data_IF_216020288029
#
_entry.id   IF_216020288029
#
_cell.length_a   1.000
_cell.length_b   1.000
_cell.length_c   1.000
_cell.angle_alpha   90.00
_cell.angle_beta   90.00
_cell.angle_gamma   90.00
#
_symmetry.space_group_name_H-M   'P 1'
#
loop_
_entity.id
_entity.type
_entity.pdbx_description
1 polymer ?
#
# COMPACT_ATOMS: atom_id res chain seq x y z
N UNK A 1 -14.84 -11.19 4.84
CA UNK A 1 -14.92 -11.09 3.39
C UNK A 1 -14.88 -9.53 3.06
N UNK A 2 -13.50 -9.17 2.85
CA UNK A 2 -13.30 -7.85 2.42
C UNK A 2 -14.18 -7.95 0.84
N UNK A 3 -14.98 -7.38 0.51
CA UNK A 3 -15.24 -7.11 -1.20
C UNK A 3 -14.48 -6.06 -1.51
N UNK A 4 -12.98 -6.18 -1.92
CA UNK A 4 -12.29 -4.70 -2.69
C UNK A 4 -13.21 -4.23 -3.64
N UNK A 5 -13.99 -3.21 -3.99
CA UNK A 5 -14.10 -2.75 -5.56
C UNK A 5 -13.69 -1.49 -5.81
N UNK A 6 -12.87 -1.57 -6.82
CA UNK A 6 -12.42 -0.40 -6.87
C UNK A 6 -13.36 0.08 -7.96
N UNK A 7 -13.63 0.87 -8.26
CA UNK A 7 -15.11 1.81 -9.10
C UNK A 7 -13.87 3.19 -9.96
N UNK A 8 -13.60 2.64 -11.13
CA UNK A 8 -13.37 3.42 -12.30
C UNK A 8 -14.07 4.35 -12.74
N UNK A 9 -13.99 5.26 -12.59
CA UNK A 9 -14.87 6.43 -13.06
C UNK A 9 -14.35 6.62 -14.26
N UNK A 10 -15.27 6.06 -15.62
CA UNK A 10 -14.86 6.15 -16.65
C UNK A 10 -15.06 5.12 -17.52
N UNK A 11 -14.67 4.63 -18.97
CA UNK A 11 -14.61 3.40 -19.73
C UNK A 11 -14.89 2.27 -18.79
N UNK A 12 -15.78 1.53 -18.69
CA UNK A 12 -15.52 0.18 -17.68
C UNK A 12 -14.98 -0.58 -18.28
N UNK A 13 -14.81 -1.23 -19.71
CA UNK A 13 -13.63 -1.63 -20.51
C UNK A 13 -12.35 -1.37 -20.51
N UNK A 14 -12.05 0.10 -20.10
CA UNK A 14 -10.50 0.21 -20.08
C UNK A 14 -10.11 0.63 -18.72
N UNK A 15 -10.66 -0.41 -17.57
CA UNK A 15 -10.15 -0.44 -16.49
C UNK A 15 -8.56 -2.08 -16.33
N UNK A 16 -7.87 -0.93 -16.58
CA UNK A 16 -6.73 -2.12 -16.62
C UNK A 16 -6.30 -2.86 -17.69
N UNK A 17 -7.10 -2.03 -18.70
CA UNK A 17 -6.60 -2.42 -20.04
C UNK A 17 -5.51 -1.75 -20.87
N UNK A 18 -4.61 -1.09 -19.80
CA UNK A 18 -3.28 -0.93 -20.02
C UNK A 18 -2.80 -2.19 -20.19
N UNK A 19 -2.09 -3.07 -21.51
CA UNK A 19 -1.10 -4.27 -21.60
C UNK A 19 -0.05 -4.12 -20.24
N UNK A 20 0.06 -5.25 -19.22
CA UNK A 20 1.33 -5.18 -18.60
C UNK A 20 2.54 -4.55 -19.22
N UNK A 21 2.89 -3.64 -18.24
CA UNK A 21 4.33 -3.68 -18.63
C UNK A 21 5.24 -4.38 -18.67
N UNK A 22 5.73 -4.49 -20.18
CA UNK A 22 6.96 -5.09 -19.90
C UNK A 22 8.39 -5.06 -19.78
N UNK A 23 9.31 -5.79 -19.55
CA UNK A 23 10.41 -5.59 -19.07
C UNK A 23 11.38 -4.49 -19.12
N UNK A 24 11.01 -3.72 -20.31
CA UNK A 24 11.70 -2.84 -21.09
C UNK A 24 10.40 -1.17 -21.07
N UNK A 25 9.74 -1.48 -20.36
CA UNK A 25 8.64 -0.36 -20.41
C UNK A 25 8.88 0.24 -18.95
N UNK A 26 9.20 2.05 -19.42
CA UNK A 26 9.72 2.75 -18.57
C UNK A 26 8.74 3.57 -17.65
N UNK A 27 9.03 4.25 -16.55
CA UNK A 27 8.13 4.90 -15.90
C UNK A 27 8.29 6.43 -16.44
N UNK A 28 7.04 7.19 -16.42
CA UNK A 28 6.32 8.28 -17.40
C UNK A 28 7.78 9.36 -16.81
N UNK A 29 8.62 9.81 -15.40
CA UNK A 29 9.61 10.25 -15.15
C UNK A 29 9.88 10.13 -13.91
N UNK A 30 11.49 10.81 -13.96
CA UNK A 30 12.09 10.04 -12.41
C UNK A 30 12.12 11.30 -11.56
N UNK A 31 11.50 12.63 -12.01
CA UNK A 31 11.20 13.63 -10.83
C UNK A 31 9.49 14.28 -11.32
N UNK A 32 9.03 14.33 -9.59
CA UNK A 32 7.51 15.26 -10.08
C UNK A 32 7.31 16.76 -10.53
N UNK A 33 8.72 16.85 -10.37
CA UNK A 33 9.09 18.94 -10.99
C UNK A 33 8.60 18.37 -12.41
N UNK A 34 9.89 17.55 -13.17
CA UNK A 34 9.77 17.08 -14.36
C UNK A 34 8.75 16.90 -14.96
N UNK A 35 7.96 15.88 -14.12
CA UNK A 35 6.76 15.75 -14.84
C UNK A 35 5.50 16.96 -14.84
N UNK A 36 5.23 17.81 -14.07
CA UNK A 36 4.59 19.04 -14.11
C UNK A 36 4.75 19.77 -14.82
N UNK A 37 6.33 20.01 -14.89
CA UNK A 37 6.92 21.15 -15.92
C UNK A 37 6.83 21.04 -17.44
N UNK A 38 6.36 19.70 -17.38
CA UNK A 38 6.52 19.05 -18.63
C UNK A 38 7.72 19.36 -19.64
N UNK A 39 8.77 19.04 -18.41
CA UNK A 39 10.38 18.90 -18.96
C UNK A 39 10.37 16.96 -19.83
N UNK A 40 11.51 16.99 -20.47
CA UNK A 40 11.84 15.40 -21.05
C UNK A 40 12.92 15.14 -20.08
N UNK A 41 12.88 14.23 -19.13
CA UNK A 41 13.73 13.62 -18.38
C UNK A 41 14.31 12.05 -18.70
N UNK A 42 14.89 11.56 -17.42
CA UNK A 42 15.60 10.54 -18.03
C UNK A 42 14.15 9.30 -17.02
N UNK A 43 14.09 8.06 -18.04
CA UNK A 43 12.87 7.54 -17.24
C UNK A 43 14.26 6.34 -16.90
N UNK A 44 13.09 5.67 -15.62
CA UNK A 44 13.79 4.49 -14.89
C UNK A 44 12.68 3.26 -15.42
N UNK A 45 13.16 1.90 -15.48
CA UNK A 45 11.97 0.54 -15.79
C UNK A 45 11.33 0.50 -14.28
N UNK A 46 9.91 0.35 -15.34
CA UNK A 46 8.40 -0.21 -14.16
C UNK A 46 8.94 -1.16 -13.65
N UNK A 47 9.49 -2.12 -13.76
CA UNK A 47 10.10 -3.02 -12.96
C UNK A 47 11.75 -3.04 -13.19
N UNK A 48 12.06 -2.35 -12.31
CA UNK A 48 13.42 -2.14 -11.89
C UNK A 48 13.58 -3.35 -11.11
N UNK A 49 15.18 -4.13 -11.28
CA UNK A 49 15.13 -5.41 -10.27
C UNK A 49 15.84 -4.84 -8.62
N UNK A 50 15.76 -3.74 -8.58
CA UNK A 50 16.34 -2.82 -7.14
C UNK A 50 15.42 -1.98 -6.98
N UNK A 51 13.94 -1.78 -6.55
CA UNK A 51 13.42 -1.09 -6.32
C UNK A 51 13.85 0.52 -4.76
N UNK A 52 15.05 -0.16 -4.39
CA UNK A 52 15.94 0.73 -3.30
C UNK A 52 17.16 1.41 -3.91
N UNK A 53 17.09 1.49 -5.21
CA UNK A 53 17.78 2.67 -5.86
C UNK A 53 18.03 3.82 -5.46
N UNK A 54 19.07 4.17 -5.37
CA UNK A 54 19.31 5.61 -4.25
C UNK A 54 18.88 6.59 -5.29
N UNK A 55 19.09 6.62 -6.87
CA UNK A 55 17.97 7.60 -7.34
C UNK A 55 16.31 7.58 -6.53
N UNK A 56 16.61 9.36 -6.42
CA UNK A 56 15.01 9.38 -5.52
C UNK A 56 14.04 9.98 -6.82
N UNK A 57 13.53 8.50 -7.42
CA UNK A 57 11.67 8.52 -7.73
C UNK A 57 10.74 9.80 -7.40
N UNK A 58 10.30 9.81 -8.06
CA UNK A 58 8.91 11.02 -7.58
C UNK A 58 7.91 10.44 -7.43
N UNK A 59 6.67 11.18 -6.34
CA UNK A 59 5.95 10.22 -5.85
C UNK A 59 5.02 9.77 -7.23
N UNK A 60 5.04 10.38 -7.91
CA UNK A 60 4.15 9.77 -9.18
C UNK A 60 4.36 8.50 -9.78
N UNK A 61 5.99 8.38 -9.84
CA UNK A 61 6.51 7.43 -10.56
C UNK A 61 6.67 5.91 -9.52
N UNK A 62 6.51 6.39 -7.77
CA UNK A 62 5.79 5.26 -7.08
C UNK A 62 4.39 4.96 -7.02
N UNK A 63 3.61 5.95 -7.27
CA UNK A 63 2.77 5.31 -7.32
C UNK A 63 2.16 4.79 -8.44
N UNK A 64 2.97 4.89 -9.95
CA UNK A 64 2.90 4.25 -10.83
C UNK A 64 3.22 2.46 -10.56
N UNK A 65 3.88 2.50 -9.67
CA UNK A 65 4.90 1.19 -9.33
C UNK A 65 3.89 -0.07 -8.50
N UNK A 66 2.78 1.10 -7.45
CA UNK A 66 2.42 0.20 -6.42
C UNK A 66 1.11 -0.11 -7.64
N UNK A 67 0.71 0.73 -8.35
CA UNK A 67 -0.85 0.25 -9.21
C UNK A 67 -0.38 -0.53 -10.06
N UNK A 68 0.73 -0.72 -10.44
CA UNK A 68 1.17 -1.92 -11.18
C UNK A 68 1.25 -3.21 -10.67
N UNK A 69 1.54 -2.92 -9.11
CA UNK A 69 1.60 -4.54 -8.28
C UNK A 69 0.36 -5.12 -7.92
N UNK A 70 -0.79 -3.93 -7.62
CA UNK A 70 -2.20 -4.12 -7.50
C UNK A 70 -2.69 -5.08 -8.67
N UNK A 71 -2.32 -4.23 -9.69
CA UNK A 71 -2.74 -4.91 -11.32
C UNK A 71 -2.36 -6.64 -10.82
N UNK A 72 -0.99 -6.60 -11.10
CA UNK A 72 -0.31 -7.99 -10.52
C UNK A 72 -1.24 -8.96 -9.60
N UNK A 73 -1.59 -8.27 -8.59
CA UNK A 73 -2.30 -9.25 -7.44
C UNK A 73 -4.08 -9.34 -8.63
N UNK A 74 -4.61 -8.68 -8.78
CA UNK A 74 -5.97 -8.59 -9.42
C UNK A 74 -5.86 -9.80 -10.19
N UNK A 75 -5.12 -9.87 -11.56
CA UNK A 75 -4.92 -10.78 -12.28
C UNK A 75 -4.99 -12.15 -11.84
N UNK A 76 -3.61 -12.03 -10.37
CA UNK A 76 -3.17 -13.65 -9.72
C UNK A 76 -4.56 -14.02 -8.97
N UNK A 77 -5.70 -13.25 -8.47
CA UNK A 77 -6.51 -13.35 -7.80
C UNK A 77 -7.46 -14.35 -8.55
N UNK A 78 -7.82 -13.43 -10.40
CA UNK A 78 -8.96 -13.75 -10.71
C UNK A 78 -7.96 -15.43 -11.49
N UNK A 79 -6.88 -15.61 -11.81
CA UNK A 79 -6.14 -16.92 -12.46
C UNK A 79 -6.71 -17.42 -11.33
N UNK A 80 -6.45 -17.53 -9.98
CA UNK A 80 -6.71 -18.64 -8.42
C UNK A 80 -8.36 -19.45 -8.99
N UNK A 81 -8.94 -18.96 -9.38
CA UNK A 81 -10.24 -19.23 -9.69
C UNK A 81 -10.33 -20.25 -10.85
N UNK A 82 -9.39 -20.26 -11.83
CA UNK A 82 -9.36 -21.26 -13.25
C UNK A 82 -8.76 -21.83 -13.29
N UNK A 83 -7.40 -21.78 -12.38
CA UNK A 83 -5.66 -22.76 -12.16
C UNK A 83 -6.43 -24.21 -11.46
N UNK A 84 -5.62 -25.18 -12.10
CA UNK A 84 -5.68 -26.25 -11.25
C UNK A 84 -3.92 -26.60 -10.58
N UNK A 85 -3.17 -26.18 -11.26
CA UNK A 85 -2.01 -26.26 -10.58
C UNK A 85 -1.70 -24.80 -9.29
N UNK A 86 -2.24 -26.24 -8.16
CA UNK A 86 -1.68 -24.84 -6.80
C UNK A 86 -0.83 -24.55 -6.36
N UNK A 87 0.42 -25.47 -7.04
CA UNK A 87 1.84 -25.23 -6.34
C UNK A 87 2.24 -24.04 -7.17
N UNK A 88 2.52 -24.16 -8.29
CA UNK A 88 2.62 -22.73 -9.03
C UNK A 88 2.02 -21.73 -8.63
N UNK A 89 0.46 -21.87 -8.69
CA UNK A 89 -0.17 -20.62 -8.06
C UNK A 89 0.51 -20.19 -6.74
N UNK A 90 1.18 -21.12 -5.47
CA UNK A 90 1.02 -20.19 -4.58
C UNK A 90 2.80 -20.15 -4.60
N UNK A 91 3.31 -20.13 -5.27
CA UNK A 91 5.23 -19.81 -5.93
C UNK A 91 4.53 -18.44 -6.33
N UNK A 92 3.82 -17.91 -7.27
CA UNK A 92 3.63 -16.65 -7.67
C UNK A 92 3.37 -15.86 -7.01
N UNK A 93 1.99 -16.50 -5.72
CA UNK A 93 1.85 -15.31 -5.03
C UNK A 93 2.87 -15.10 -3.57
N UNK A 94 3.97 -15.89 -3.74
CA UNK A 94 4.94 -15.84 -2.69
C UNK A 94 6.09 -15.12 -3.55
N UNK A 95 6.12 -15.05 -4.80
CA UNK A 95 6.55 -13.72 -5.75
C UNK A 95 6.08 -12.67 -5.40
N UNK A 96 4.93 -12.25 -5.51
CA UNK A 96 4.15 -10.83 -5.68
C UNK A 96 4.31 -10.48 -4.60
N UNK A 97 4.76 -11.51 -3.04
CA UNK A 97 4.59 -10.92 -2.00
C UNK A 97 5.79 -10.28 -1.95
N UNK A 98 7.31 -10.95 -2.12
CA UNK A 98 8.31 -10.69 -1.84
C UNK A 98 8.50 -8.95 -2.51
N UNK A 99 7.81 -9.33 -4.14
CA UNK A 99 7.90 -7.54 -4.99
C UNK A 99 6.74 -6.42 -3.92
N UNK A 100 6.14 -6.85 -3.33
CA UNK A 100 5.41 -5.88 -2.27
C UNK A 100 5.93 -5.68 -1.06
N UNK A 101 6.52 -6.22 -0.47
CA UNK A 101 7.26 -6.28 0.81
C UNK A 101 8.94 -5.50 0.40
N UNK A 102 9.17 -5.63 -0.41
CA UNK A 102 10.80 -4.51 -1.54
C UNK A 102 9.26 -3.20 -1.84
N UNK A 103 8.93 -3.44 -2.19
CA UNK A 103 8.66 -1.60 -2.56
C UNK A 103 7.61 -1.01 -1.39
N UNK A 104 7.08 -1.81 -0.61
CA UNK A 104 6.58 -0.78 1.14
C UNK A 104 7.80 -0.55 1.54
N UNK A 105 9.04 -1.26 1.82
CA UNK A 105 10.15 -1.16 2.42
C UNK A 105 11.12 0.02 1.32
N UNK A 106 10.93 0.25 0.55
CA UNK A 106 11.27 1.73 -0.68
C UNK A 106 11.27 2.96 -0.63
N UNK A 107 9.80 2.53 0.23
CA UNK A 107 8.67 3.77 0.27
C UNK A 107 8.78 4.62 1.89
N UNK A 108 9.65 3.45 2.45
CA UNK A 108 9.85 4.15 3.93
C UNK A 108 11.05 4.89 4.14
N UNK A 109 10.68 6.38 3.83
CA UNK A 109 12.12 7.38 4.52
C UNK A 109 13.52 6.77 5.66
N UNK A 110 12.53 6.20 6.31
CA UNK A 110 13.35 5.88 7.96
C UNK A 110 14.78 5.23 7.27
N UNK A 111 15.00 4.18 6.31
CA UNK A 111 15.77 3.45 5.86
C UNK A 111 17.14 4.23 4.80
N UNK A 112 17.06 5.55 5.30
CA UNK A 112 18.13 6.31 4.17
C UNK A 112 18.70 6.81 5.49
N UNK A 113 18.88 6.65 6.71
CA UNK A 113 19.75 7.48 7.65
C UNK A 113 20.59 6.36 8.82
N UNK A 114 21.11 5.69 7.71
CA UNK A 114 22.69 4.70 8.60
C UNK A 114 23.89 4.90 7.69
N UNK A 115 24.15 6.14 6.64
CA UNK A 115 25.50 6.36 6.68
C UNK A 115 26.01 7.16 7.42
N UNK A 116 26.65 6.55 8.74
CA UNK A 116 27.94 6.65 9.76
C UNK A 116 29.00 7.09 9.12
N UNK A 117 29.21 8.64 8.34
CA UNK A 117 30.55 8.48 8.45
C UNK A 117 30.45 9.77 9.24
N UNK A 118 31.73 9.56 10.13
CA UNK A 118 32.92 10.74 11.18
C UNK A 118 33.45 11.03 10.16
N UNK A 119 33.11 12.40 9.77
CA UNK A 119 34.11 13.43 9.19
C UNK A 119 33.72 15.03 10.02
N UNK A 120 34.88 14.84 10.39
CA UNK A 120 35.54 16.15 11.28
C UNK A 120 35.95 17.55 10.08
N UNK A 121 35.50 18.33 10.26
CA UNK A 121 36.07 19.99 9.55
C UNK A 121 35.10 20.89 8.70
N UNK A 122 35.02 22.16 8.89
CA UNK A 122 34.74 23.32 9.08
C UNK A 122 35.15 23.34 6.99
N UNK A 123 33.83 23.79 6.38
CA UNK A 123 33.53 24.79 5.46
C UNK A 123 32.33 25.27 5.13
N UNK A 124 32.52 27.13 4.61
CA UNK A 124 31.45 27.64 4.09
C UNK A 124 30.72 26.92 2.66
N UNK A 125 29.34 27.33 2.94
CA UNK A 125 28.58 27.61 1.66
C UNK A 125 28.18 26.33 0.45
N UNK A 126 27.52 25.16 0.81
CA UNK A 126 26.30 25.13 0.06
C UNK A 126 24.93 24.49 0.51
N UNK A 127 23.64 25.46 0.40
CA UNK A 127 22.54 24.54 1.31
C UNK A 127 21.85 23.98 0.05
N UNK A 128 22.63 22.63 0.00
CA UNK A 128 22.09 21.38 -1.20
C UNK A 128 21.71 20.58 -0.13
N UNK A 129 21.31 20.65 0.59
CA UNK A 129 20.33 19.52 1.83
C UNK A 129 19.76 18.40 0.70
N UNK A 130 19.88 17.51 0.35
CA UNK A 130 18.52 16.47 -0.29
C UNK A 130 17.46 16.17 0.45
N UNK A 131 16.91 17.42 -0.38
CA UNK A 131 15.37 17.07 -0.39
C UNK A 131 14.44 16.17 -0.06
N UNK A 132 14.23 16.18 1.24
CA UNK A 132 13.66 14.57 1.24
C UNK A 132 12.83 14.82 0.91
N UNK A 133 11.44 13.69 0.00
CA UNK A 133 10.48 14.24 -0.72
C UNK A 133 9.54 14.04 0.47
N UNK A 134 8.86 14.88 1.13
CA UNK A 134 8.19 14.91 2.02
C UNK A 134 7.50 13.84 1.86
N UNK A 135 7.95 13.22 3.43
CA UNK A 135 6.84 11.81 3.92
C UNK A 135 5.37 11.65 3.11
N UNK A 136 4.92 12.66 2.97
CA UNK A 136 3.12 12.94 2.10
C UNK A 136 3.34 12.89 0.88
N UNK A 137 4.43 12.37 -0.21
CA UNK A 137 4.33 12.28 -1.53
C UNK A 137 4.44 10.68 -1.29
N UNK A 138 5.28 9.45 -0.76
CA UNK A 138 4.70 8.09 -0.81
C UNK A 138 3.38 7.61 0.05
N UNK A 139 2.71 8.58 0.51
CA UNK A 139 1.62 8.27 1.06
C UNK A 139 0.51 7.48 0.10
N UNK A 140 0.18 7.66 -0.92
CA UNK A 140 -0.70 7.72 -2.11
C UNK A 140 -0.13 6.07 -2.52
N UNK A 141 1.08 5.80 -3.23
CA UNK A 141 1.82 4.55 -3.36
C UNK A 141 1.70 3.46 -2.01
N UNK A 142 2.23 4.08 -1.07
CA UNK A 142 1.88 3.39 0.39
C UNK A 142 0.72 2.10 0.41
N UNK A 143 -0.19 3.59 0.85
CA UNK A 143 -1.57 3.20 0.52
C UNK A 143 -2.09 1.99 -0.71
N UNK A 144 -2.10 2.49 -2.02
CA UNK A 144 -1.87 1.33 -3.21
C UNK A 144 -1.21 -0.10 -2.42
N UNK A 145 0.19 0.00 -2.51
CA UNK A 145 0.68 -0.82 -1.76
C UNK A 145 0.16 -1.82 -0.94
N UNK A 146 -0.17 -1.44 0.28
CA UNK A 146 -1.15 -1.65 1.30
C UNK A 146 -2.11 -2.07 0.98
N UNK A 147 -3.03 -1.74 0.45
CA UNK A 147 -4.46 -2.68 -0.45
C UNK A 147 -3.87 -4.16 -1.20
N UNK A 148 -3.03 -3.65 -2.03
CA UNK A 148 -2.50 -4.78 -2.78
C UNK A 148 -2.15 -5.94 -2.28
N UNK A 149 -1.04 -5.68 -0.48
CA UNK A 149 -0.80 -6.46 0.13
C UNK A 149 -2.13 -7.13 0.56
N UNK A 150 -3.70 -6.31 1.14
CA UNK A 150 -4.54 -6.53 1.91
C UNK A 150 -5.32 -7.95 1.05
N UNK A 151 -5.26 -7.31 -0.46
CA UNK A 151 -5.77 -8.09 -1.58
C UNK A 151 -5.30 -9.59 -1.28
N UNK A 152 -4.04 -9.24 -2.03
CA UNK A 152 -3.60 -10.74 -1.90
C UNK A 152 -3.64 -11.58 -0.22
N UNK A 153 -3.15 -11.17 0.87
CA UNK A 153 -3.18 -11.81 1.63
C UNK A 153 -5.10 -12.41 2.33
N UNK A 154 -5.51 -11.57 1.94
CA UNK A 154 -7.26 -12.08 2.21
C UNK A 154 -7.09 -13.14 1.08
N UNK A 155 -6.71 -13.59 0.13
CA UNK A 155 -6.94 -14.88 0.08
C UNK A 155 -6.24 -16.12 0.29
N UNK A 156 -5.61 -16.12 0.90
CA UNK A 156 -4.90 -17.01 1.47
C UNK A 156 -4.87 -16.91 3.38
N UNK A 157 -5.46 -15.93 3.70
CA UNK A 157 -5.98 -15.97 5.28
C UNK A 157 -6.59 -16.95 5.89
N UNK A 158 -7.75 -17.32 4.79
CA UNK A 158 -9.05 -18.52 4.59
C UNK A 158 -8.79 -19.29 3.50
N UNK A 159 -8.71 -20.66 4.74
CA UNK A 159 -8.31 -21.93 3.78
C UNK A 159 -10.13 -22.38 4.45
N UNK A 160 -10.33 -21.84 3.14
CA UNK A 160 -12.35 -22.67 3.05
C UNK A 160 -12.13 -24.14 2.89
N UNK A 161 -12.46 -25.01 3.39
CA UNK A 161 -13.02 -26.57 3.95
C UNK A 161 -12.91 -26.80 2.31
N UNK A 162 -14.38 -26.53 1.65
CA UNK A 162 -14.92 -27.07 0.34
C UNK A 162 -13.79 -27.96 -0.28
N UNK A 163 -13.45 -26.88 -0.69
CA UNK A 163 -12.25 -27.03 -1.83
C UNK A 163 -11.04 -27.91 -1.84
N UNK A 164 -10.47 -27.67 -0.34
CA UNK A 164 -9.62 -27.96 0.45
C UNK A 164 -9.67 -29.98 0.37
N UNK A 165 -11.13 -29.82 1.17
CA UNK A 165 -11.21 -31.86 1.55
C UNK A 165 -11.34 -32.51 0.19
N UNK A 166 -11.27 -31.64 -0.68
CA UNK A 166 -11.31 -32.88 -2.32
C UNK A 166 -10.33 -33.23 -2.99
N UNK A 167 -8.70 -31.82 -2.41
CA UNK A 167 -7.29 -32.06 -3.22
C UNK A 167 -6.00 -32.53 -2.50
N UNK A 168 -6.52 -32.70 -1.12
CA UNK A 168 -5.89 -33.21 -0.45
C UNK A 168 -4.83 -31.45 0.23
N UNK A 169 -4.80 -31.17 1.64
CA UNK A 169 -3.68 -29.91 1.80
C UNK A 169 -2.52 -29.95 1.84
N UNK A 170 -1.58 -29.09 0.86
CA UNK A 170 -0.17 -29.02 0.28
C UNK A 170 0.56 -28.24 1.80
N UNK A 171 1.30 -29.00 2.36
CA UNK A 171 2.10 -27.99 3.05
C UNK A 171 2.42 -26.22 2.92
N UNK A 172 2.52 -26.27 1.72
CA UNK A 172 2.75 -24.53 0.92
C UNK A 172 1.37 -23.93 1.43
N UNK A 173 0.18 -24.57 1.66
CA UNK A 173 -0.45 -23.51 1.94
C UNK A 173 -0.87 -22.91 2.98
N UNK A 174 -0.20 -23.62 4.61
CA UNK A 174 -0.28 -23.60 5.69
C UNK A 174 0.71 -22.55 5.66
N UNK A 175 1.77 -22.64 5.25
CA UNK A 175 2.96 -21.39 5.40
C UNK A 175 2.47 -19.64 4.16
N UNK A 176 1.99 -20.39 3.65
CA UNK A 176 1.10 -18.70 2.75
C UNK A 176 0.35 -18.56 3.61
N UNK A 177 -0.58 -19.14 4.11
CA UNK A 177 -1.62 -19.00 5.23
C UNK A 177 -1.38 -17.88 6.66
N UNK A 178 -0.30 -18.43 7.21
CA UNK A 178 0.24 -18.29 8.22
C UNK A 178 1.03 -16.60 7.45
N UNK A 179 1.87 -16.82 6.83
CA UNK A 179 2.37 -15.37 6.05
C UNK A 179 1.34 -14.09 5.68
N UNK A 180 0.36 -14.73 4.96
CA UNK A 180 -1.12 -13.79 4.75
C UNK A 180 -1.41 -13.28 6.26
N UNK A 181 -1.69 -14.15 7.24
CA UNK A 181 -2.03 -14.04 9.00
C UNK A 181 -1.32 -12.95 9.48
N UNK A 182 0.08 -12.95 9.02
CA UNK A 182 1.44 -12.09 10.00
C UNK A 182 1.26 -10.62 9.17
N UNK A 183 0.91 -10.48 7.52
CA UNK A 183 0.55 -9.65 6.99
C UNK A 183 -0.18 -9.10 6.89
N UNK A 184 -1.57 -9.32 7.20
CA UNK A 184 -2.42 -8.31 7.58
C UNK A 184 -2.43 -7.76 8.93
N UNK A 185 -1.72 -8.53 10.20
CA UNK A 185 -1.93 -7.99 11.34
C UNK A 185 -0.91 -7.06 11.67
N UNK A 186 0.29 -7.04 10.55
CA UNK A 186 1.23 -5.96 10.49
C UNK A 186 0.45 -4.63 10.00
N UNK A 187 0.21 -4.84 8.91
CA UNK A 187 -0.05 -3.96 7.58
C UNK A 187 -1.64 -3.04 8.77
N UNK A 188 -2.38 -3.82 10.12
CA UNK A 188 -3.29 -3.09 10.42
C UNK A 188 -2.95 -2.82 12.01
N UNK A 189 -1.64 -3.23 12.74
CA UNK A 189 -1.39 -2.42 13.77
C UNK A 189 -0.28 -1.66 13.53
N UNK A 190 0.15 -1.58 12.30
CA UNK A 190 1.50 -0.94 12.19
C UNK A 190 1.40 0.45 10.76
N UNK A 191 1.29 -0.29 10.02
CA UNK A 191 1.76 0.38 8.71
C UNK A 191 0.62 1.33 8.34
N UNK A 192 -0.74 1.29 8.25
CA UNK A 192 -2.08 1.76 7.80
C UNK A 192 -1.94 2.80 9.24
N UNK A 193 -2.30 2.44 10.76
CA UNK A 193 -1.60 3.50 11.90
C UNK A 193 -0.64 4.71 11.29
N UNK A 194 0.64 4.32 11.14
CA UNK A 194 1.24 5.19 10.98
C UNK A 194 1.25 5.63 9.95
N UNK A 195 0.73 5.78 8.77
CA UNK A 195 0.26 6.74 7.92
C UNK A 195 -1.14 7.81 8.43
N UNK A 196 -2.07 6.87 8.94
CA UNK A 196 -3.44 7.64 9.75
C UNK A 196 -2.44 9.11 10.56
N UNK A 197 -1.32 8.61 11.63
CA UNK A 197 -0.64 9.17 12.19
C UNK A 197 -0.11 10.83 11.31
N UNK A 198 0.80 10.42 10.43
CA UNK A 198 1.34 10.96 9.52
C UNK A 198 0.67 11.94 9.07
N UNK A 199 -0.26 11.86 8.22
CA UNK A 199 -1.44 12.54 7.56
C UNK A 199 -1.85 13.13 8.80
N UNK A 200 -2.14 13.12 10.01
CA UNK A 200 -2.95 14.04 11.17
C UNK A 200 -1.43 15.02 11.50
N UNK A 201 -0.33 14.68 11.62
CA UNK A 201 0.78 15.46 11.84
C UNK A 201 1.13 16.20 10.42
N UNK A 202 1.11 15.83 9.57
CA UNK A 202 1.37 16.76 8.28
C UNK A 202 0.46 17.76 8.63
N UNK A 203 -0.75 17.74 8.62
CA UNK A 203 -1.91 18.50 8.79
C UNK A 203 -1.64 19.71 9.67
N UNK A 204 -1.54 19.19 11.07
CA UNK A 204 -1.41 19.96 11.86
C UNK A 204 -0.31 20.89 11.86
N UNK A 205 1.30 20.93 11.00
CA UNK A 205 1.92 21.55 11.08
C UNK A 205 1.74 22.78 9.57
N UNK A 206 0.73 22.35 9.04
CA UNK A 206 0.48 22.66 7.69
C UNK A 206 -0.77 23.14 7.39
N UNK A 207 -1.48 23.65 8.00
CA UNK A 207 -3.15 23.72 8.10
C UNK A 207 -3.81 24.65 6.76
N UNK A 208 -3.26 24.93 6.27
CA UNK A 208 -2.82 25.78 4.51
C UNK A 208 -2.87 25.11 3.43
N UNK A 209 -2.36 23.85 3.44
CA UNK A 209 -1.90 22.61 2.37
C UNK A 209 -3.45 22.45 1.93
N UNK A 210 -3.44 21.77 0.84
CA UNK A 210 -4.67 21.04 0.41
C UNK A 210 -4.52 19.62 0.87
N UNK A 211 -5.92 19.08 1.34
CA UNK A 211 -5.74 17.92 2.52
C UNK A 211 -5.49 16.90 1.71
N UNK A 212 -5.30 15.54 1.94
CA UNK A 212 -4.75 14.34 1.71
C UNK A 212 -5.43 13.96 0.63
N UNK A 213 -4.72 12.94 -0.01
CA UNK A 213 -5.11 12.20 -0.97
C UNK A 213 -7.02 11.38 -0.96
N UNK A 214 -7.63 11.45 -2.03
CA UNK A 214 -8.53 10.38 -1.33
C UNK A 214 -8.33 8.97 -1.96
N UNK A 215 -7.55 8.38 -1.78
CA UNK A 215 -7.04 7.08 -2.59
C UNK A 215 -6.66 6.39 -0.74
N UNK A 216 -6.12 7.70 0.24
CA UNK A 216 -5.78 7.01 1.83
C UNK A 216 -6.86 6.78 2.30
N UNK A 217 -8.56 7.16 1.84
CA UNK A 217 -9.75 6.97 2.36
C UNK A 217 -9.73 5.69 2.63
N UNK A 218 -9.45 4.62 1.26
CA UNK A 218 -9.75 3.16 0.98
C UNK A 218 -9.06 2.06 1.77
N UNK A 219 -7.38 2.80 1.84
CA UNK A 219 -7.06 2.08 2.94
C UNK A 219 -6.86 1.91 4.42
N UNK A 220 -7.16 3.22 4.62
CA UNK A 220 -7.70 3.49 5.68
C UNK A 220 -9.04 2.62 6.75
N UNK A 221 -10.12 3.16 5.59
CA UNK A 221 -11.28 2.09 5.77
C UNK A 221 -10.61 0.61 5.81
N UNK A 222 -10.06 0.18 4.69
CA UNK A 222 -9.89 -1.23 5.17
C UNK A 222 -8.77 -1.57 6.59
N UNK A 223 -7.95 -0.92 6.73
CA UNK A 223 -7.30 -1.30 7.77
C UNK A 223 -8.36 -1.11 9.34
N UNK A 224 -8.98 -0.20 9.24
CA UNK A 224 -10.13 0.22 10.55
C UNK A 224 -10.92 -1.45 10.22
N UNK A 225 -11.47 -1.96 9.01
CA UNK A 225 -11.80 -3.25 9.42
C UNK A 225 -11.38 -4.53 9.80
N UNK A 226 -10.23 -4.40 9.81
CA UNK A 226 -9.03 -5.74 9.64
C UNK A 226 -8.67 -5.29 11.27
N UNK A 227 -8.41 -3.91 12.45
CA UNK A 227 -8.05 -3.92 13.42
C UNK A 227 -9.20 -4.01 13.96
N UNK A 228 -10.89 -3.77 13.49
CA UNK A 228 -12.18 -4.31 13.99
C UNK A 228 -12.20 -6.20 14.19
N UNK A 229 -11.85 -6.61 13.17
CA UNK A 229 -11.92 -8.11 13.40
C UNK A 229 -11.11 -8.45 14.08
N UNK A 230 -10.03 -8.17 14.67
CA UNK A 230 -8.67 -8.49 15.44
C UNK A 230 -9.46 -8.20 16.85
N UNK A 231 -9.72 -6.91 17.19
CA UNK A 231 -10.30 -6.82 18.57
C UNK A 231 -11.57 -7.10 19.22
N UNK A 232 -12.54 -7.65 17.92
CA UNK A 232 -13.39 -9.15 18.56
C UNK A 232 -12.63 -10.24 18.89
N UNK A 233 -11.74 -10.97 17.92
CA UNK A 233 -11.34 -12.15 17.97
C UNK A 233 -10.07 -12.39 19.52
N UNK A 234 -9.79 -11.26 19.63
CA UNK A 234 -8.42 -11.13 19.85
C UNK A 234 -8.09 -10.52 21.03
N UNK A 235 -8.88 -9.50 21.29
CA UNK A 235 -8.80 -8.06 21.98
C UNK A 235 -7.65 -7.63 21.92
N UNK A 236 -6.70 -7.46 21.20
CA UNK A 236 -5.48 -6.90 20.62
C UNK A 236 -5.49 -5.26 21.30
N UNK A 237 -4.44 -5.06 22.32
CA UNK A 237 -4.70 -3.41 22.54
C UNK A 237 -3.82 -2.92 21.30
N UNK A 238 -2.80 -3.31 21.06
CA UNK A 238 -2.31 -2.35 19.65
C UNK A 238 -3.27 -1.96 18.39
N UNK A 239 -4.41 -3.01 18.27
CA UNK A 239 -5.56 -3.03 17.48
C UNK A 239 -6.19 -1.93 17.46
N UNK A 240 -6.92 -1.48 19.20
CA UNK A 240 -7.46 -0.51 19.51
C UNK A 240 -7.06 0.76 19.00
N UNK A 241 -5.60 0.62 19.78
CA UNK A 241 -5.28 2.20 19.00
C UNK A 241 -5.06 2.41 17.46
N UNK A 242 -4.67 1.48 16.88
CA UNK A 242 -4.24 1.73 15.51
C UNK A 242 -5.68 1.68 14.95
N UNK A 243 -7.02 1.40 15.17
CA UNK A 243 -7.84 1.70 15.08
C UNK A 243 -8.64 3.50 14.97
N UNK A 244 -8.07 3.67 16.60
CA UNK A 244 -8.57 4.64 16.75
C UNK A 244 -7.72 5.85 16.31
N UNK A 245 -6.29 5.73 15.87
CA UNK A 245 -5.56 7.06 14.81
C UNK A 245 -6.25 6.42 13.35
N UNK A 246 -6.66 5.53 12.75
CA UNK A 246 -7.67 5.20 11.54
C UNK A 246 -8.85 6.34 11.27
N UNK A 247 -9.58 6.40 12.43
CA UNK A 247 -10.89 6.88 12.53
C UNK A 247 -10.58 8.41 12.92
N UNK A 248 -9.45 8.95 13.81
CA UNK A 248 -9.49 10.14 13.77
C UNK A 248 -8.55 10.66 12.40
N UNK A 249 -8.09 10.03 11.72
CA UNK A 249 -7.46 10.37 9.81
C UNK A 249 -9.08 10.62 9.24
N UNK A 250 -9.77 9.39 9.02
CA UNK A 250 -10.62 9.53 8.35
C UNK A 250 -12.09 10.81 9.12
N UNK A 251 -11.77 11.10 9.95
CA UNK A 251 -12.61 12.13 10.58
C UNK A 251 -12.38 13.16 10.37
N UNK A 252 -11.05 13.67 10.09
CA UNK A 252 -10.14 14.82 9.87
C UNK A 252 -10.43 14.75 8.24
N UNK A 253 -10.11 13.80 7.28
CA UNK A 253 -10.69 13.91 5.81
C UNK A 253 -11.95 13.96 5.66
N UNK A 254 -12.78 13.87 6.19
CA UNK A 254 -14.53 14.00 5.88
C UNK A 254 -14.48 15.36 5.62
N UNK A 255 -13.93 16.40 5.99
CA UNK A 255 -13.84 17.94 5.70
C UNK A 255 -13.89 18.24 3.90
N UNK A 256 -13.24 17.40 3.00
CA UNK A 256 -12.90 17.70 2.26
C UNK A 256 -13.42 16.60 1.11
N UNK A 257 -13.49 15.12 1.48
CA UNK A 257 -13.71 13.90 1.26
C UNK A 257 -14.83 13.58 1.40
N UNK A 258 -16.01 13.41 0.63
CA UNK A 258 -17.64 12.98 1.07
C UNK A 258 -17.26 11.00 1.26
N UNK A 259 -16.67 10.64 1.17
CA UNK A 259 -15.96 8.98 0.79
C UNK A 259 -15.58 8.72 2.25
N UNK A 260 -14.95 9.38 2.79
CA UNK A 260 -14.80 9.43 4.29
C UNK A 260 -15.13 9.19 5.09
N UNK A 261 -16.73 10.08 5.14
CA UNK A 261 -17.88 10.12 5.80
C UNK A 261 -18.79 8.39 5.47
N UNK A 262 -18.79 8.14 3.96
CA UNK A 262 -19.22 7.35 3.83
C UNK A 262 -18.73 5.90 4.88
N UNK A 263 -17.39 5.73 4.84
CA UNK A 263 -16.35 4.99 5.19
C UNK A 263 -16.36 4.63 7.15
N UNK A 264 -16.78 6.28 7.44
CA UNK A 264 -17.20 6.41 8.65
C UNK A 264 -18.96 5.45 9.30
N UNK A 265 -19.45 5.60 8.16
CA UNK A 265 -21.39 5.36 8.36
C UNK A 265 -21.17 3.69 8.20
N UNK A 266 -20.45 3.34 7.60
CA UNK A 266 -20.11 1.95 7.39
C UNK A 266 -19.28 1.11 8.72
N UNK A 267 -18.16 1.71 8.97
CA UNK A 267 -17.37 1.25 10.37
C UNK A 267 -18.48 1.15 11.68
N UNK A 268 -19.50 2.18 11.47
CA UNK A 268 -20.53 2.68 12.84
C UNK A 268 -21.51 1.13 12.67
N UNK A 269 -22.13 0.64 11.10
CA UNK A 269 -23.01 0.02 10.87
C UNK A 269 -22.74 -1.18 11.25
N UNK A 270 -20.96 -1.49 11.09
CA UNK A 270 -20.41 -2.58 10.89
C UNK A 270 -20.29 -3.06 12.72
N UNK A 271 -20.34 -2.12 13.65
CA UNK A 271 -20.01 -2.40 14.76
C UNK A 271 -18.79 -2.10 15.56
N UNK A 272 -17.92 -1.72 14.17
CA UNK A 272 -16.22 -1.39 14.15
C UNK A 272 -16.02 -0.10 15.43
N UNK A 273 -16.81 0.99 15.18
CA UNK A 273 -16.64 2.13 15.92
C UNK A 273 -17.97 2.37 17.05
N UNK A 274 -17.99 3.12 17.77
CA UNK A 274 -19.62 3.74 18.39
C UNK A 274 -19.71 5.27 18.02
#
# INVERSE_FOLDING_TARGET
MINFRIVVVGSPDLLLAAPDPDHDDLLPSRSDTEWTDGEIGSNDAVLAHDLRSPSSLGGFARVCQAVHMLSRVLRHFHMRNTTTDIVSMIHEALNIHRALVELDASLDPSTDDDDGDDDDGDDDDDDDRPTIPPLEANHPALAICSLARLVLYNQYACNEPAAAIARGRVALELEVQKLSLAGIKDLASKTIPQMAREILWAHAQSPSKPGPCPILAHCLYHGATECAWFIREDGDPDMVSGLKDIVAALRFMQTEWQVCKQHLDLLTRGGAIL
#
